data_IF_694105659969
#
_entry.id   IF_694105659969
#
_cell.length_a   1.000
_cell.length_b   1.000
_cell.length_c   1.000
_cell.angle_alpha   90.00
_cell.angle_beta   90.00
_cell.angle_gamma   90.00
#
_symmetry.space_group_name_H-M   'P 1'
#
loop_
_entity.id
_entity.type
_entity.pdbx_description
1 polymer ?
#
# COMPACT_ATOMS: atom_id res chain seq x y z
N UNK A 1 -19.91 13.88 6.82
CA UNK A 1 -18.44 14.63 7.49
C UNK A 1 -17.49 14.76 6.61
N UNK A 2 -16.88 16.05 6.96
CA UNK A 2 -15.19 16.35 5.96
C UNK A 2 -14.43 16.18 6.82
N UNK A 3 -13.70 14.78 6.42
CA UNK A 3 -12.52 14.14 6.73
C UNK A 3 -11.07 14.78 6.75
N UNK A 4 -10.04 15.54 7.14
CA UNK A 4 -8.80 15.23 7.10
C UNK A 4 -8.33 13.76 6.81
N UNK A 5 -7.83 12.94 5.95
CA UNK A 5 -7.05 12.58 5.70
C UNK A 5 -5.72 12.53 5.66
N UNK A 6 -4.58 12.00 6.27
CA UNK A 6 -3.46 12.35 6.53
C UNK A 6 -2.82 10.98 6.26
N UNK A 7 -1.16 11.18 5.57
CA UNK A 7 -0.65 10.28 5.29
C UNK A 7 0.92 10.86 5.20
N UNK A 8 1.25 10.75 6.11
CA UNK A 8 3.15 10.82 6.50
C UNK A 8 4.18 9.61 6.63
N UNK A 9 4.13 10.24 5.18
CA UNK A 9 5.78 9.33 5.02
C UNK A 9 7.33 9.54 5.69
N UNK A 10 8.29 8.76 4.92
CA UNK A 10 9.91 9.29 5.61
C UNK A 10 10.11 10.33 5.38
N UNK A 11 9.58 11.05 4.03
CA UNK A 11 10.23 12.73 3.80
C UNK A 11 8.78 13.40 3.00
N UNK A 12 7.90 12.85 2.84
CA UNK A 12 6.58 13.77 2.80
C UNK A 12 5.32 13.78 3.91
N UNK A 13 4.45 14.55 3.63
CA UNK A 13 3.33 14.12 4.16
C UNK A 13 2.30 14.74 3.22
N UNK A 14 1.17 14.11 3.15
CA UNK A 14 0.32 14.13 1.91
C UNK A 14 -1.02 14.21 2.61
N UNK A 15 -2.15 15.00 2.58
CA UNK A 15 -3.63 14.92 2.90
C UNK A 15 -4.67 15.05 1.61
N UNK A 16 -5.62 14.54 2.02
CA UNK A 16 -6.79 15.23 1.19
C UNK A 16 -8.19 15.62 2.40
N UNK A 17 -9.07 16.33 1.82
CA UNK A 17 -9.84 16.71 2.57
C UNK A 17 -11.40 16.03 1.83
N UNK A 18 -12.20 15.03 2.20
CA UNK A 18 -12.90 14.33 1.64
C UNK A 18 -14.51 14.45 2.66
N UNK A 19 -15.35 14.87 2.17
CA UNK A 19 -16.53 14.41 2.69
C UNK A 19 -17.29 13.09 2.34
N UNK A 20 -17.67 12.67 3.18
CA UNK A 20 -17.51 10.75 3.67
C UNK A 20 -18.87 10.51 2.50
N UNK A 21 -20.32 11.41 2.52
CA UNK A 21 -21.66 11.50 1.98
C UNK A 21 -21.28 11.18 0.43
N UNK A 22 -20.28 12.43 -0.20
CA UNK A 22 -20.38 13.30 -1.48
C UNK A 22 -19.60 12.36 -2.13
N UNK A 23 -18.45 11.98 -1.52
CA UNK A 23 -17.23 11.63 -2.09
C UNK A 23 -16.42 12.76 -2.29
N UNK A 24 -16.70 14.17 -2.38
CA UNK A 24 -16.05 15.23 -3.21
C UNK A 24 -15.03 15.52 -2.33
N UNK A 25 -13.41 15.56 -3.03
CA UNK A 25 -12.66 16.56 -2.06
C UNK A 25 -12.20 17.91 -1.88
N UNK A 26 -12.52 18.47 -0.75
CA UNK A 26 -13.05 19.79 -0.38
C UNK A 26 -11.00 20.53 -1.04
N UNK A 27 -10.51 19.87 -0.52
CA UNK A 27 -9.14 20.48 -0.28
C UNK A 27 -7.83 18.92 -0.39
N UNK A 28 -6.77 19.09 -1.32
CA UNK A 28 -6.13 18.35 -1.37
C UNK A 28 -4.08 18.82 -1.83
N UNK A 29 -3.70 18.31 -0.81
CA UNK A 29 -2.25 18.30 -1.35
C UNK A 29 -0.82 17.57 -0.39
N UNK A 30 0.49 18.02 -0.98
CA UNK A 30 1.55 17.39 -0.34
C UNK A 30 2.66 18.63 0.40
N UNK A 31 3.41 17.99 1.55
CA UNK A 31 4.45 18.36 1.77
C UNK A 31 5.97 17.56 1.80
N UNK A 32 6.80 17.92 0.51
CA UNK A 32 7.81 17.44 0.28
C UNK A 32 8.95 17.66 0.70
N UNK A 33 9.94 16.86 1.04
CA UNK A 33 11.74 16.71 1.29
C UNK A 33 11.53 17.40 2.80
N UNK A 34 10.22 17.07 3.61
CA UNK A 34 10.00 17.03 4.82
C UNK A 34 11.62 16.62 5.43
N UNK A 35 12.42 17.31 6.51
CA UNK A 35 13.32 16.93 7.35
C UNK A 35 14.62 17.13 6.20
N UNK A 36 14.71 17.48 5.00
CA UNK A 36 15.31 17.82 4.07
C UNK A 36 15.11 19.50 3.60
N UNK A 37 16.45 19.95 2.68
CA UNK A 37 16.46 20.99 2.39
C UNK A 37 15.62 20.94 1.13
N UNK A 38 15.06 22.44 1.09
CA UNK A 38 14.45 22.50 -0.49
C UNK A 38 12.92 21.99 -0.54
N UNK A 39 12.35 22.00 0.82
CA UNK A 39 10.89 21.51 0.91
C UNK A 39 10.26 23.03 0.15
N UNK A 40 9.12 21.62 -0.53
CA UNK A 40 8.06 22.62 -1.04
C UNK A 40 6.55 21.69 -0.69
N UNK A 41 5.70 22.84 -0.44
CA UNK A 41 4.04 22.86 -0.05
C UNK A 41 3.33 23.18 -1.04
N UNK A 42 2.37 21.79 -2.01
CA UNK A 42 1.52 21.90 -2.67
C UNK A 42 0.46 21.86 -2.55
N UNK A 43 -0.88 22.65 -2.58
CA UNK A 43 -2.01 22.58 -2.25
C UNK A 43 -2.87 23.00 -3.04
N UNK A 44 -4.35 22.99 -2.87
CA UNK A 44 -5.71 23.13 -4.30
C UNK A 44 -6.59 23.40 -3.17
N UNK A 45 -7.51 23.72 -2.69
CA UNK A 45 -8.55 23.87 -1.83
C UNK A 45 -9.81 24.73 -2.91
N UNK A 46 -10.98 24.17 -2.57
CA UNK A 46 -12.28 24.39 -2.92
C UNK A 46 -12.40 24.63 -4.82
N UNK A 47 -11.85 23.54 -5.47
CA UNK A 47 -11.56 23.96 -7.16
C UNK A 47 -10.96 24.71 -7.03
N UNK A 48 -9.89 25.21 -6.69
CA UNK A 48 -8.73 26.28 -7.17
C UNK A 48 -7.42 25.07 -7.84
N UNK A 49 -6.86 26.29 -8.79
CA UNK A 49 -5.66 25.80 -9.27
C UNK A 49 -4.69 25.32 -7.91
N UNK A 50 -4.31 23.89 -8.14
CA UNK A 50 -2.75 23.84 -7.55
C UNK A 50 -1.79 24.63 -7.70
N UNK A 51 -1.65 25.35 -6.32
CA UNK A 51 -0.14 26.24 -5.85
C UNK A 51 0.87 25.38 -5.04
N UNK A 52 1.80 25.38 -5.63
CA UNK A 52 3.27 25.29 -4.86
C UNK A 52 4.15 26.27 -4.34
N UNK A 53 4.31 26.22 -3.23
CA UNK A 53 4.74 27.11 -2.20
C UNK A 53 6.88 26.60 -1.93
N UNK A 54 7.75 27.65 -1.85
CA UNK A 54 8.80 26.66 -1.41
C UNK A 54 8.79 26.87 0.35
N UNK A 55 8.70 26.04 0.81
CA UNK A 55 8.39 25.97 3.21
C UNK A 55 9.19 24.90 2.84
N UNK A 56 10.38 25.01 4.39
CA UNK A 56 11.27 24.87 4.67
C UNK A 56 10.47 23.83 5.90
N UNK A 57 10.28 22.44 5.71
CA UNK A 57 9.79 21.17 6.57
C UNK A 57 11.00 20.64 7.78
N UNK A 58 11.20 21.47 8.61
CA UNK A 58 12.26 20.34 9.67
C UNK A 58 11.88 19.30 10.66
N UNK A 59 11.10 19.00 10.50
CA UNK A 59 9.70 17.79 11.14
C UNK A 59 8.50 17.83 10.23
N UNK A 60 7.54 16.85 10.92
CA UNK A 60 6.20 16.42 10.63
C UNK A 60 5.33 17.29 11.50
N UNK A 61 5.70 17.72 12.79
CA UNK A 61 5.09 18.52 13.27
C UNK A 61 5.19 19.53 12.41
N UNK A 62 5.73 20.46 12.18
CA UNK A 62 5.22 21.59 11.03
C UNK A 62 4.85 21.55 9.75
N UNK A 63 4.87 20.54 9.03
CA UNK A 63 4.40 20.02 8.12
C UNK A 63 2.74 20.10 8.77
N UNK A 64 2.57 19.55 8.85
CA UNK A 64 0.85 19.40 9.64
C UNK A 64 0.41 20.64 9.82
N UNK A 65 0.90 21.55 10.61
CA UNK A 65 0.90 22.65 11.07
C UNK A 65 0.88 23.59 10.10
N UNK A 66 1.39 23.25 9.09
CA UNK A 66 1.33 24.29 7.27
C UNK A 66 0.30 23.72 6.80
N UNK A 67 -0.53 22.70 7.08
CA UNK A 67 -1.39 21.67 6.44
C UNK A 67 -3.16 22.70 7.10
N UNK A 68 -2.87 22.68 8.57
CA UNK A 68 -3.80 22.92 9.11
C UNK A 68 -3.82 24.65 8.65
N UNK A 69 -3.20 25.51 9.23
CA UNK A 69 -3.49 26.56 8.49
C UNK A 69 -3.71 27.13 7.26
N UNK A 70 -3.26 25.65 6.07
CA UNK A 70 -4.10 26.32 4.64
C UNK A 70 -5.42 26.22 4.42
N UNK A 71 -5.74 24.77 5.57
CA UNK A 71 -7.03 24.63 5.26
C UNK A 71 -8.06 26.06 6.08
N UNK A 72 -7.42 26.06 7.14
CA UNK A 72 -8.32 27.14 7.71
C UNK A 72 -8.52 28.55 6.88
N UNK A 73 -6.78 28.93 6.22
CA UNK A 73 -6.86 29.96 5.78
C UNK A 73 -7.92 30.27 4.67
N UNK A 74 -8.47 29.15 3.68
CA UNK A 74 -9.26 28.71 2.49
C UNK A 74 -10.78 28.21 3.20
N UNK A 75 -11.29 28.49 4.59
CA UNK A 75 -12.15 28.49 4.98
C UNK A 75 -12.92 26.50 4.83
N UNK A 76 -12.06 25.81 5.19
CA UNK A 76 -11.97 24.65 4.86
C UNK A 76 -12.08 24.30 6.21
N UNK A 77 -13.30 23.37 6.34
CA UNK A 77 -13.83 23.07 7.98
C UNK A 77 -13.60 21.21 7.50
N UNK A 78 -13.02 21.16 8.80
CA UNK A 78 -12.95 19.46 8.71
C UNK A 78 -13.35 19.50 10.37
N UNK A 79 -14.34 17.92 10.46
CA UNK A 79 -15.15 17.51 11.39
C UNK A 79 -14.16 16.20 12.21
N UNK A 80 -13.05 15.64 11.51
CA UNK A 80 -11.80 14.58 12.34
C UNK A 80 -11.22 14.23 11.59
N UNK A 81 -9.79 13.55 12.04
CA UNK A 81 -8.66 13.41 11.66
C UNK A 81 -8.60 11.92 11.01
N UNK A 82 -8.38 11.41 10.02
CA UNK A 82 -8.28 10.34 9.95
C UNK A 82 -6.52 9.66 9.42
N UNK A 83 -5.65 9.24 9.87
CA UNK A 83 -4.03 8.98 10.07
C UNK A 83 -3.96 7.91 10.00
N UNK A 84 -3.51 7.83 8.03
CA UNK A 84 -3.23 6.39 7.96
C UNK A 84 -2.02 5.70 8.42
N UNK A 85 -1.80 4.66 9.11
CA UNK A 85 -0.66 3.80 10.05
C UNK A 85 -0.24 2.80 9.66
N UNK A 86 1.20 2.71 9.23
CA UNK A 86 1.76 1.76 8.31
C UNK A 86 1.42 0.59 8.95
N UNK A 87 1.73 -0.01 10.07
CA UNK A 87 2.33 -0.78 11.18
C UNK A 87 1.87 -1.03 12.42
N UNK A 88 0.67 -2.07 12.59
CA UNK A 88 -0.27 -1.70 14.04
C UNK A 88 0.19 -2.83 14.86
N UNK A 89 1.27 -3.31 14.06
CA UNK A 89 1.64 -4.42 15.01
C UNK A 89 0.12 -5.88 15.64
N UNK A 90 0.74 -6.27 16.84
CA UNK A 90 -0.13 -7.26 17.62
C UNK A 90 -0.95 -6.50 18.11
N UNK A 91 -1.42 -5.66 18.37
CA UNK A 91 -2.66 -4.59 18.75
C UNK A 91 -3.54 -4.25 18.23
N UNK A 92 -3.54 -3.93 17.29
CA UNK A 92 -4.54 -3.35 15.91
C UNK A 92 -4.99 -4.36 15.18
N UNK A 93 -6.21 -4.67 15.31
CA UNK A 93 -7.02 -5.43 13.92
C UNK A 93 -8.22 -4.49 13.21
N UNK A 94 -8.29 -3.28 14.02
CA UNK A 94 -9.72 -2.58 13.00
C UNK A 94 -8.86 -1.06 13.43
N UNK A 95 -9.58 -0.14 12.99
CA UNK A 95 -9.63 1.28 13.29
C UNK A 95 -9.29 1.49 14.74
N UNK A 96 -9.04 2.69 15.27
CA UNK A 96 -8.97 3.37 16.49
C UNK A 96 -9.43 4.84 16.87
N UNK A 97 -10.36 5.03 17.47
CA UNK A 97 -10.04 6.49 18.19
C UNK A 97 -9.05 6.39 19.02
N UNK A 98 -8.07 7.37 18.78
CA UNK A 98 -6.60 7.88 19.09
C UNK A 98 -6.72 8.65 20.65
N UNK A 99 -6.21 7.71 21.44
CA UNK A 99 -5.74 8.34 22.89
C UNK A 99 -4.46 8.33 23.55
N UNK A 100 -4.03 8.07 24.49
CA UNK A 100 -2.36 8.13 25.11
C UNK A 100 -2.10 7.15 24.52
N UNK A 101 -2.82 6.12 25.45
CA UNK A 101 -2.90 4.39 25.41
C UNK A 101 -2.32 3.99 23.66
N UNK A 102 -3.52 4.37 22.74
CA UNK A 102 -3.68 4.07 21.31
C UNK A 102 -1.97 4.58 20.41
N UNK A 103 -1.59 5.82 21.12
CA UNK A 103 -0.51 6.79 20.14
C UNK A 103 1.10 5.87 21.07
N UNK A 104 0.68 5.06 22.26
CA UNK A 104 2.30 4.51 23.08
C UNK A 104 2.20 3.02 22.41
N UNK A 105 1.05 2.46 21.88
CA UNK A 105 1.16 1.15 20.94
C UNK A 105 1.60 1.51 19.92
N UNK A 106 1.42 2.37 19.35
CA UNK A 106 1.74 3.12 17.77
C UNK A 106 3.41 3.05 17.99
N UNK A 107 4.41 3.85 18.96
CA UNK A 107 5.38 4.04 19.57
C UNK A 107 6.19 2.84 19.81
N UNK A 108 5.12 1.97 20.84
CA UNK A 108 5.94 0.70 20.80
C UNK A 108 5.95 -0.40 19.68
N UNK A 109 5.41 -0.49 18.47
CA UNK A 109 5.52 -0.99 17.45
C UNK A 109 6.22 -0.60 16.21
N UNK A 110 6.47 1.15 16.19
CA UNK A 110 7.30 1.24 15.63
C UNK A 110 8.54 0.71 14.86
N UNK A 111 9.33 0.02 15.39
CA UNK A 111 10.78 -1.07 15.18
C UNK A 111 10.65 -1.81 14.37
N UNK A 112 9.37 -2.38 14.12
CA UNK A 112 8.29 -2.74 12.82
C UNK A 112 8.50 -2.12 11.37
N UNK A 113 8.09 -0.72 11.56
CA UNK A 113 8.15 0.55 10.19
C UNK A 113 8.48 1.32 10.55
N UNK A 114 10.10 1.92 11.30
CA UNK A 114 10.67 2.56 11.67
C UNK A 114 10.46 4.12 10.94
N UNK A 115 10.54 4.07 9.50
CA UNK A 115 10.63 5.31 8.58
C UNK A 115 8.99 5.76 8.81
N UNK A 116 7.87 4.87 9.03
CA UNK A 116 6.70 5.21 8.56
C UNK A 116 6.19 5.63 10.22
N UNK A 117 6.07 4.50 10.96
CA UNK A 117 5.04 4.89 12.77
C UNK A 117 6.13 5.83 13.20
N UNK A 118 6.89 6.08 13.29
CA UNK A 118 7.55 7.46 13.83
C UNK A 118 7.34 8.99 13.52
N UNK A 119 7.49 8.93 12.10
CA UNK A 119 6.42 10.29 11.62
C UNK A 119 5.14 10.77 11.96
N UNK A 120 4.19 9.06 11.34
CA UNK A 120 2.87 9.21 11.58
C UNK A 120 2.19 9.82 13.06
N UNK A 121 3.02 9.11 14.40
CA UNK A 121 3.15 9.31 15.54
C UNK A 121 3.69 10.81 16.45
N UNK A 122 4.22 11.48 15.46
CA UNK A 122 4.59 12.63 15.70
C UNK A 122 3.30 13.53 15.08
N UNK A 123 2.99 13.69 14.18
CA UNK A 123 1.49 14.04 13.33
C UNK A 123 0.12 14.04 14.22
N UNK A 124 0.21 12.59 14.39
CA UNK A 124 -0.63 12.37 15.56
C UNK A 124 -1.07 13.10 16.90
N UNK A 125 0.55 13.06 17.34
CA UNK A 125 0.76 14.11 18.68
C UNK A 125 0.43 15.22 18.62
N UNK A 126 1.42 15.81 17.20
CA UNK A 126 0.59 17.03 17.50
C UNK A 126 -0.64 17.89 17.10
N UNK A 127 -1.28 17.09 16.35
CA UNK A 127 -3.26 17.10 16.86
C UNK A 127 -3.86 17.08 17.33
N UNK A 128 -3.28 16.33 18.56
CA UNK A 128 -4.03 15.88 19.51
C UNK A 128 -4.16 17.23 20.62
N UNK A 129 -2.74 17.71 20.70
CA UNK A 129 -2.09 18.68 21.21
C UNK A 129 -3.18 20.25 21.04
N UNK A 130 -2.92 20.24 19.70
CA UNK A 130 -3.28 22.14 18.90
C UNK A 130 -4.48 21.86 19.24
N UNK A 131 -5.46 20.71 18.50
CA UNK A 131 -6.96 20.68 18.17
C UNK A 131 -7.77 19.67 19.12
N UNK A 132 -7.69 19.46 20.79
CA UNK A 132 -8.01 18.28 21.30
C UNK A 132 -9.78 17.75 21.24
N UNK A 133 -10.40 18.86 20.45
CA UNK A 133 -11.72 19.00 20.39
C UNK A 133 -12.28 17.98 18.67
N UNK A 134 -11.24 17.63 18.28
CA UNK A 134 -11.01 17.42 16.82
C UNK A 134 -11.09 15.61 16.83
N UNK A 135 -11.82 14.67 16.40
CA UNK A 135 -11.25 13.27 16.78
C UNK A 135 -10.91 13.10 15.94
N UNK A 136 -8.95 12.13 16.57
CA UNK A 136 -8.32 11.32 15.70
C UNK A 136 -8.91 9.90 15.64
N UNK A 137 -8.38 9.61 14.50
CA UNK A 137 -8.86 8.13 14.02
C UNK A 137 -7.47 7.40 13.30
N UNK A 138 -6.72 6.70 13.69
CA UNK A 138 -5.58 5.77 13.42
C UNK A 138 -6.41 4.47 12.32
N UNK A 139 -5.53 4.28 11.02
CA UNK A 139 -6.35 3.35 10.15
C UNK A 139 -4.99 2.45 9.71
N UNK A 140 -4.78 1.49 9.73
CA UNK A 140 -3.67 0.92 10.21
C UNK A 140 -3.62 0.01 8.22
N UNK A 141 -2.54 0.19 7.96
CA UNK A 141 -2.38 -0.60 6.78
C UNK A 141 -2.13 -2.47 6.91
N UNK A 142 -1.83 -2.78 8.16
CA UNK A 142 -2.07 -4.23 8.64
C UNK A 142 -3.25 -4.80 9.26
N UNK A 143 -4.54 -3.82 9.35
CA UNK A 143 -5.70 -4.47 9.52
C UNK A 143 -6.21 -5.14 9.78
N UNK A 144 -6.34 -5.51 8.20
CA UNK A 144 -7.10 -6.74 7.33
C UNK A 144 -6.52 -7.67 7.37
N UNK A 145 -5.86 -7.58 7.46
CA UNK A 145 -4.59 -9.01 7.80
C UNK A 145 -4.24 -9.87 9.26
N UNK A 146 -4.86 -8.93 9.94
CA UNK A 146 -4.67 -8.84 11.37
C UNK A 146 -5.76 -10.28 11.77
N UNK A 147 -6.63 -10.72 11.74
CA UNK A 147 -7.15 -11.99 11.51
C UNK A 147 -7.16 -13.52 10.33
N UNK A 148 -5.77 -13.24 9.80
CA UNK A 148 -5.51 -14.18 8.65
C UNK A 148 -5.20 -15.67 9.78
N UNK A 149 -5.59 -16.58 8.89
CA UNK A 149 -5.30 -17.99 9.46
C UNK A 149 -3.55 -18.11 9.82
N UNK A 150 -4.03 -19.13 11.03
CA UNK A 150 -2.44 -19.10 11.57
C UNK A 150 -1.74 -20.03 10.65
N UNK A 151 -2.42 -20.72 9.80
CA UNK A 151 -0.99 -21.63 9.08
C UNK A 151 -0.70 -20.31 8.28
N UNK A 152 -0.92 -19.21 7.72
CA UNK A 152 -0.98 -18.05 6.61
C UNK A 152 -0.24 -17.32 7.45
N UNK A 153 -0.02 -16.66 8.68
CA UNK A 153 0.83 -15.84 9.15
C UNK A 153 1.53 -16.03 10.23
N UNK A 154 1.72 -17.63 10.59
CA UNK A 154 3.05 -17.95 11.21
C UNK A 154 4.11 -18.54 10.80
N UNK A 155 5.27 -18.18 10.96
CA UNK A 155 6.45 -18.67 10.57
C UNK A 155 7.09 -19.65 11.06
N UNK A 156 7.55 -20.74 10.05
CA UNK A 156 8.25 -21.84 10.66
C UNK A 156 9.65 -21.94 11.59
N UNK A 157 9.80 -20.97 12.21
CA UNK A 157 11.11 -20.64 13.70
C UNK A 157 10.48 -21.04 14.95
N UNK A 158 11.61 -20.91 15.91
CA UNK A 158 11.26 -21.20 16.91
C UNK A 158 10.36 -20.28 17.85
N UNK A 159 9.33 -21.22 18.35
CA UNK A 159 8.03 -20.47 18.30
C UNK A 159 8.32 -19.74 20.13
N UNK A 160 8.90 -19.58 21.01
CA UNK A 160 9.73 -18.89 22.14
C UNK A 160 10.23 -17.61 21.51
N UNK A 161 11.19 -18.12 19.95
CA UNK A 161 11.82 -17.14 19.75
C UNK A 161 10.33 -15.98 18.95
N UNK A 162 9.58 -16.33 18.27
CA UNK A 162 8.59 -16.04 17.18
C UNK A 162 7.81 -14.98 18.50
N UNK A 163 7.32 -15.87 19.62
CA UNK A 163 6.38 -14.91 20.86
C UNK A 163 6.90 -14.23 20.97
N UNK A 164 7.91 -14.09 21.63
CA UNK A 164 9.50 -13.27 22.62
C UNK A 164 9.28 -11.79 21.56
N UNK A 165 9.15 -11.64 20.37
CA UNK A 165 9.89 -10.96 19.28
C UNK A 165 8.76 -10.32 18.88
N UNK A 166 7.39 -11.09 18.70
CA UNK A 166 6.13 -11.09 17.88
C UNK A 166 5.97 -11.19 16.32
N UNK A 167 6.60 -11.96 16.09
CA UNK A 167 7.44 -12.47 15.15
C UNK A 167 6.05 -12.98 14.24
N UNK A 168 5.63 -12.42 13.43
CA UNK A 168 4.59 -13.31 12.22
C UNK A 168 4.59 -12.30 10.82
N UNK A 169 3.54 -12.80 10.18
CA UNK A 169 3.10 -12.52 9.00
C UNK A 169 2.15 -10.90 9.49
N UNK A 170 2.47 -9.73 9.35
CA UNK A 170 1.68 -8.80 9.20
C UNK A 170 0.95 -8.13 8.28
N UNK A 171 2.02 -8.30 6.94
CA UNK A 171 0.78 -7.77 5.48
C UNK A 171 1.37 -6.24 5.79
N UNK A 172 0.71 -5.51 4.59
CA UNK A 172 0.54 -3.89 4.01
C UNK A 172 -0.33 -4.11 3.03
N UNK A 173 -0.59 -2.73 3.30
CA UNK A 173 -1.70 -2.35 1.76
C UNK A 173 -3.14 -2.86 2.00
N UNK A 174 -3.26 -2.84 3.36
CA UNK A 174 -4.72 -3.39 3.59
C UNK A 174 -5.82 -2.80 3.63
N UNK A 175 -5.70 -0.85 3.69
CA UNK A 175 -6.76 -0.32 3.02
C UNK A 175 -7.03 -0.18 2.26
N UNK A 176 -6.33 -0.57 1.23
CA UNK A 176 -6.61 -0.78 -0.06
C UNK A 176 -7.02 -2.24 -0.22
N UNK A 177 -7.11 -3.51 0.33
CA UNK A 177 -7.54 -4.29 -0.22
C UNK A 177 -8.89 -4.64 0.45
N UNK A 178 -9.01 -3.98 1.34
CA UNK A 178 -10.18 -3.85 2.21
C UNK A 178 -11.47 -2.84 1.26
N UNK A 179 -10.85 -2.21 0.91
CA UNK A 179 -11.62 -1.09 -0.46
C UNK A 179 -11.94 -1.55 -1.63
N UNK A 180 -10.67 -2.52 -2.17
CA UNK A 180 -10.65 -3.49 -3.56
C UNK A 180 -12.35 -4.30 -2.98
N UNK A 181 -12.06 -5.11 -1.48
CA UNK A 181 -13.12 -6.38 -1.79
C UNK A 181 -14.49 -6.02 -1.29
N UNK A 182 -14.75 -4.96 -1.00
CA UNK A 182 -15.96 -3.99 -1.06
C UNK A 182 -16.52 -3.84 -2.20
N UNK A 183 -15.31 -3.05 -3.01
CA UNK A 183 -16.05 -3.16 -4.55
C UNK A 183 -16.20 -3.86 -5.46
N UNK A 184 -15.31 -5.33 -5.36
CA UNK A 184 -15.69 -6.64 -6.21
C UNK A 184 -16.97 -7.15 -5.51
N UNK A 185 -17.27 -6.88 -4.67
CA UNK A 185 -18.63 -6.86 -3.94
C UNK A 185 -19.98 -6.58 -4.42
N UNK A 186 -19.88 -4.98 -4.82
CA UNK A 186 -20.38 -4.19 -5.06
C UNK A 186 -20.92 -4.82 -6.87
N UNK A 187 -19.83 -4.74 -7.38
CA UNK A 187 -20.30 -5.34 -8.55
C UNK A 187 -20.49 -6.16 -9.25
N UNK A 188 -20.38 -7.60 -8.62
CA UNK A 188 -20.64 -8.56 -8.85
C UNK A 188 -21.65 -9.29 -7.82
N UNK A 189 -22.73 -8.01 -7.13
CA UNK A 189 -23.84 -8.40 -6.44
C UNK A 189 -23.60 -9.62 -5.04
N UNK A 190 -22.17 -9.98 -5.24
CA UNK A 190 -21.63 -10.85 -4.23
C UNK A 190 -20.95 -11.96 -4.69
N UNK A 191 -20.86 -12.20 -5.65
CA UNK A 191 -20.95 -13.47 -6.61
C UNK A 191 -19.36 -14.15 -6.44
N UNK A 192 -18.30 -13.21 -6.44
CA UNK A 192 -16.88 -13.06 -6.25
C UNK A 192 -16.66 -13.72 -4.73
N UNK A 193 -16.19 -14.50 -4.77
CA UNK A 193 -16.06 -15.28 -3.23
C UNK A 193 -14.70 -15.27 -2.94
N UNK A 194 -14.08 -15.78 -3.87
CA UNK A 194 -12.34 -15.92 -3.94
C UNK A 194 -11.24 -15.36 -4.81
N UNK A 195 -11.26 -14.35 -4.31
CA UNK A 195 -10.80 -13.07 -4.82
C UNK A 195 -8.89 -12.60 -4.71
N UNK A 196 -8.03 -12.76 -5.60
CA UNK A 196 -6.52 -12.27 -5.64
C UNK A 196 -6.72 -10.89 -5.93
N UNK A 197 -6.53 -10.00 -5.10
CA UNK A 197 -5.91 -8.67 -5.41
C UNK A 197 -4.04 -8.49 -5.45
N UNK A 198 -4.01 -8.08 -6.78
CA UNK A 198 -2.52 -7.61 -7.53
C UNK A 198 -2.71 -5.87 -6.91
N UNK A 199 -2.19 -5.40 -5.96
CA UNK A 199 -2.02 -4.15 -5.35
C UNK A 199 -0.54 -4.15 -5.89
N UNK A 200 -0.49 -3.42 -7.31
CA UNK A 200 1.00 -2.91 -7.94
C UNK A 200 1.06 -1.59 -7.84
N UNK A 201 1.87 -0.53 -7.37
CA UNK A 201 2.39 -0.03 -7.25
C UNK A 201 4.11 0.22 -7.23
N UNK A 202 4.57 1.18 -6.63
CA UNK A 202 6.14 1.72 -6.42
C UNK A 202 6.37 0.47 -5.24
N UNK A 203 5.31 -0.16 -4.31
CA UNK A 203 4.89 -0.96 -3.53
C UNK A 203 4.40 -1.84 -4.02
N UNK A 204 4.39 -3.15 -3.82
CA UNK A 204 3.53 -4.21 -4.55
C UNK A 204 3.46 -5.12 -3.75
N UNK A 205 2.27 -5.90 -3.79
CA UNK A 205 1.75 -6.90 -2.90
C UNK A 205 0.90 -7.70 -3.28
N UNK A 206 -0.20 -8.86 -2.86
CA UNK A 206 -1.09 -9.57 -3.75
C UNK A 206 -1.41 -10.59 -2.04
N UNK A 207 -2.99 -10.08 -2.72
CA UNK A 207 -3.96 -10.80 -1.34
C UNK A 207 -4.61 -11.49 -1.84
N UNK A 208 -5.17 -12.53 -0.92
CA UNK A 208 -5.88 -13.63 -1.27
C UNK A 208 -7.07 -13.88 -0.04
N UNK A 209 -8.38 -12.67 -0.78
CA UNK A 209 -9.27 -12.85 -0.12
C UNK A 209 -10.47 -13.80 -0.42
N UNK A 210 -11.19 -14.17 0.79
CA UNK A 210 -12.41 -15.02 0.59
C UNK A 210 -13.75 -14.66 1.70
N UNK A 211 -14.55 -14.34 0.93
CA UNK A 211 -15.78 -14.02 1.27
C UNK A 211 -15.84 -12.40 2.21
N UNK A 212 -14.48 -12.22 1.62
CA UNK A 212 -14.14 -10.36 2.68
C UNK A 212 -13.35 -10.33 3.46
N UNK A 213 -12.66 -11.37 3.96
CA UNK A 213 -11.41 -11.94 4.76
C UNK A 213 -10.05 -12.29 4.22
N UNK A 214 -9.37 -11.47 4.54
CA UNK A 214 -7.88 -12.01 4.52
C UNK A 214 -7.85 -13.44 4.69
N UNK A 215 -7.15 -14.51 3.80
CA UNK A 215 -6.54 -15.46 3.78
C UNK A 215 -4.98 -15.35 3.87
N UNK A 216 -4.46 -14.74 2.61
CA UNK A 216 -3.46 -14.76 2.51
C UNK A 216 -2.78 -13.32 2.40
N UNK A 217 -1.50 -12.95 2.08
CA UNK A 217 -0.88 -11.80 1.46
C UNK A 217 0.72 -11.97 1.65
N UNK A 218 1.26 -11.57 0.60
CA UNK A 218 2.67 -11.24 -0.03
C UNK A 218 3.59 -10.82 1.02
N UNK A 219 3.40 -9.39 1.87
CA UNK A 219 4.07 -9.01 2.32
C UNK A 219 3.88 -9.74 3.76
N UNK A 220 4.94 -9.70 4.54
CA UNK A 220 5.69 -10.59 5.64
C UNK A 220 5.70 -9.53 6.91
N UNK A 221 6.77 -9.71 7.79
CA UNK A 221 6.78 -9.31 9.00
C UNK A 221 6.97 -7.90 8.19
N UNK A 222 7.49 -7.81 7.86
CA UNK A 222 7.67 -6.26 7.14
C UNK A 222 7.21 -6.01 5.33
N UNK A 223 7.04 -4.89 5.17
CA UNK A 223 6.63 -4.71 3.39
C UNK A 223 8.17 -5.13 2.48
N UNK A 224 9.54 -5.49 3.10
CA UNK A 224 10.26 -6.11 2.16
C UNK A 224 9.68 -7.56 1.23
N UNK A 225 9.01 -8.09 2.30
CA UNK A 225 8.75 -10.16 1.57
C UNK A 225 7.52 -10.12 0.76
N UNK A 226 7.87 -10.97 -0.72
CA UNK A 226 6.67 -10.90 -1.54
C UNK A 226 6.95 -10.62 -2.97
N UNK A 227 6.61 -9.94 -3.82
CA UNK A 227 7.17 -9.77 -5.10
C UNK A 227 7.96 -8.72 -4.79
N UNK A 228 8.91 -8.85 -6.24
CA UNK A 228 9.90 -7.54 -6.34
C UNK A 228 9.29 -6.63 -6.84
N UNK A 229 10.03 -5.04 -6.58
CA UNK A 229 9.58 -3.97 -6.54
C UNK A 229 10.58 -3.11 -6.93
N UNK A 230 9.91 -1.94 -6.95
CA UNK A 230 10.99 -0.78 -7.80
C UNK A 230 12.46 -0.88 -7.29
N UNK A 231 12.64 -0.94 -6.33
CA UNK A 231 13.84 -1.37 -5.18
C UNK A 231 13.94 -1.93 -4.69
N UNK A 232 13.09 -2.68 -4.05
CA UNK A 232 13.31 -3.97 -3.37
C UNK A 232 13.16 -5.39 -3.51
N UNK A 233 13.82 -6.46 -2.74
CA UNK A 233 13.94 -7.41 -3.53
C UNK A 233 12.89 -8.34 -3.74
N UNK A 234 11.93 -8.55 -2.66
CA UNK A 234 11.11 -9.01 -2.53
C UNK A 234 11.75 -10.54 -1.69
N UNK A 235 11.12 -11.75 -1.81
CA UNK A 235 11.78 -13.19 -1.50
C UNK A 235 12.49 -13.60 -1.87
N UNK A 236 13.71 -13.52 -1.01
CA UNK A 236 14.70 -14.19 -1.59
C UNK A 236 15.35 -15.69 -0.61
N UNK A 237 15.99 -16.38 -0.87
CA UNK A 237 16.42 -17.31 0.07
C UNK A 237 17.06 -16.38 1.49
N UNK A 238 16.18 -16.93 2.56
CA UNK A 238 17.32 -16.25 4.13
C UNK A 238 18.71 -16.48 4.08
N UNK A 239 19.31 -17.55 3.68
CA UNK A 239 20.75 -17.95 3.55
C UNK A 239 21.57 -16.80 2.86
N UNK A 240 20.53 -15.95 1.94
CA UNK A 240 21.66 -15.10 1.23
C UNK A 240 21.78 -13.98 1.74
N UNK A 241 20.67 -13.58 2.92
CA UNK A 241 21.44 -12.57 4.25
C UNK A 241 22.78 -13.14 4.63
N UNK A 242 22.73 -14.40 5.96
CA UNK A 242 24.12 -14.88 6.00
C UNK A 242 25.04 -14.95 5.30
N UNK A 243 25.06 -15.14 3.69
CA UNK A 243 26.23 -15.54 3.30
C UNK A 243 26.90 -13.88 2.56
N UNK A 244 26.08 -12.63 2.35
CA UNK A 244 26.53 -11.40 1.75
C UNK A 244 27.28 -11.10 2.84
N UNK A 245 26.97 -11.37 4.39
CA UNK A 245 27.74 -11.03 5.47
C UNK A 245 29.11 -11.11 5.73
N UNK A 246 28.41 -13.00 5.51
CA UNK A 246 30.20 -13.67 6.06
C UNK A 246 31.44 -13.77 4.56
N UNK A 247 31.05 -14.08 3.34
CA UNK A 247 31.78 -13.93 2.41
C UNK A 247 31.52 -12.75 1.31
N UNK A 248 30.65 -11.91 1.17
CA UNK A 248 31.24 -10.62 0.73
C UNK A 248 31.48 -9.42 1.73
N UNK A 249 31.37 -9.55 3.39
CA UNK A 249 31.67 -8.67 4.03
C UNK A 249 31.47 -7.56 4.53
N UNK A 250 29.69 -7.66 3.88
CA UNK A 250 28.99 -6.39 3.63
C UNK A 250 27.85 -6.31 5.85
N UNK A 251 28.24 -5.09 6.31
CA UNK A 251 27.23 -4.98 7.58
C UNK A 251 25.91 -5.30 7.59
N UNK A 252 25.48 -5.65 8.31
CA UNK A 252 23.88 -5.49 8.69
C UNK A 252 23.04 -4.48 8.17
N UNK A 253 23.26 -3.33 8.35
CA UNK A 253 22.87 -2.04 7.85
C UNK A 253 22.72 -2.04 6.34
N UNK A 254 24.05 -2.43 5.94
CA UNK A 254 24.29 -2.13 4.53
C UNK A 254 23.76 -3.50 3.55
N UNK A 255 23.63 -4.60 4.46
CA UNK A 255 22.61 -5.81 3.65
C UNK A 255 20.86 -5.38 3.72
N UNK A 256 20.75 -4.41 4.99
CA UNK A 256 19.14 -3.75 4.51
C UNK A 256 18.77 -2.87 3.76
N UNK A 257 19.68 -2.12 3.84
CA UNK A 257 19.63 -1.46 2.68
C UNK A 257 20.28 -1.74 1.24
N UNK A 258 20.68 -2.55 1.02
CA UNK A 258 20.11 -3.15 -0.10
C UNK A 258 19.66 -4.09 -0.65
N UNK A 259 18.96 -4.99 0.25
CA UNK A 259 17.63 -5.31 0.10
C UNK A 259 16.71 -4.32 0.12
N UNK A 260 16.31 -3.32 0.64
CA UNK A 260 15.32 -2.17 0.44
C UNK A 260 15.52 -1.38 -0.59
N UNK A 261 16.71 -0.48 -0.68
CA UNK A 261 16.77 0.62 -1.53
C UNK A 261 17.35 0.61 -2.86
N UNK A 262 18.34 -1.20 -3.06
CA UNK A 262 18.97 -1.10 -3.95
C UNK A 262 19.31 -1.88 -4.94
N UNK A 263 17.98 -2.87 -5.04
CA UNK A 263 17.36 -4.13 -5.11
C UNK A 263 16.30 -3.72 -6.41
N UNK A 264 15.39 -4.85 -7.02
CA UNK A 264 14.40 -4.84 -7.03
C UNK A 264 14.60 -4.54 -8.93
N UNK A 265 13.29 -3.82 -9.26
CA UNK A 265 13.65 -3.72 -11.07
C UNK A 265 14.74 -2.63 -11.15
N UNK A 266 15.61 -1.43 -10.28
CA UNK A 266 16.52 -0.92 -10.23
C UNK A 266 18.11 -1.41 -9.96
N UNK A 267 18.04 -3.21 -9.39
CA UNK A 267 18.99 -3.78 -9.27
C UNK A 267 19.22 -4.54 -10.64
N UNK A 268 17.70 -5.27 -11.01
CA UNK A 268 18.00 -6.14 -12.82
C UNK A 268 18.08 -5.48 -14.12
N UNK A 269 17.67 -4.03 -13.96
CA UNK A 269 17.95 -2.80 -14.99
C UNK A 269 19.68 -2.40 -14.79
N UNK A 270 20.70 -3.16 -14.22
CA UNK A 270 21.69 -2.59 -14.17
C UNK A 270 21.98 -1.19 -13.59
N UNK A 271 20.94 -0.82 -12.21
CA UNK A 271 20.87 0.77 -12.34
C UNK A 271 20.15 1.51 -12.48
N UNK A 272 19.24 1.50 -14.39
CA UNK A 272 18.93 2.40 -15.16
C UNK A 272 18.00 3.16 -14.02
N UNK A 273 16.91 2.18 -14.03
CA UNK A 273 15.62 2.47 -13.65
C UNK A 273 14.52 2.22 -12.31
N UNK A 274 14.58 1.89 -11.70
CA UNK A 274 13.18 1.79 -10.94
C UNK A 274 11.71 1.76 -11.19
N UNK A 275 11.07 3.00 -12.50
CA UNK A 275 10.03 2.54 -12.57
C UNK A 275 9.81 1.73 -13.83
N UNK A 276 8.70 1.07 -13.17
CA UNK A 276 7.91 0.06 -14.60
C UNK A 276 8.05 0.68 -16.06
N UNK A 277 7.66 1.75 -16.15
CA UNK A 277 7.19 2.67 -17.58
C UNK A 277 8.64 2.61 -17.98
N UNK A 278 9.51 2.98 -17.24
CA UNK A 278 10.92 3.19 -17.81
C UNK A 278 11.52 1.63 -18.28
N UNK A 279 10.78 0.73 -17.70
CA UNK A 279 11.63 -0.74 -17.93
C UNK A 279 11.06 -0.93 -18.87
N UNK A 280 9.66 -0.61 -19.50
CA UNK A 280 8.82 -0.91 -20.51
C UNK A 280 9.75 -0.76 -21.64
N UNK A 281 9.86 0.62 -21.74
CA UNK A 281 10.67 1.41 -22.57
C UNK A 281 11.66 0.97 -23.37
N UNK A 282 12.54 0.50 -21.83
CA UNK A 282 14.11 0.02 -22.35
C UNK A 282 14.33 -1.38 -23.14
N UNK A 283 13.09 -1.90 -22.31
CA UNK A 283 13.05 -3.22 -23.00
C UNK A 283 12.06 -3.42 -24.26
N UNK A 284 11.60 -2.80 -24.68
CA UNK A 284 11.09 -2.54 -26.02
C UNK A 284 11.96 -1.74 -27.25
N UNK A 285 13.00 -0.99 -26.94
CA UNK A 285 14.31 -0.81 -27.64
C UNK A 285 15.39 -1.61 -27.41
N UNK A 286 14.88 -3.08 -27.05
CA UNK A 286 16.06 -3.78 -27.01
C UNK A 286 16.94 -4.18 -26.16
N UNK A 287 16.89 -3.32 -24.83
CA UNK A 287 17.77 -3.83 -23.82
C UNK A 287 17.47 -4.76 -22.80
N UNK A 288 18.53 -5.96 -23.26
CA UNK A 288 18.59 -6.87 -22.38
C UNK A 288 18.38 -7.66 -21.01
N UNK A 289 18.65 -6.44 -19.97
CA UNK A 289 18.71 -6.33 -18.53
C UNK A 289 17.27 -5.95 -18.34
N UNK A 290 16.71 -4.71 -19.30
CA UNK A 290 15.26 -4.01 -18.80
C UNK A 290 14.04 -5.01 -19.40
N UNK A 291 14.85 -6.20 -20.35
CA UNK A 291 13.60 -7.29 -20.83
C UNK A 291 13.56 -8.14 -19.63
N UNK A 292 14.68 -8.88 -19.09
CA UNK A 292 14.87 -9.41 -18.09
C UNK A 292 14.41 -9.36 -17.00
N UNK A 293 14.41 -7.63 -16.30
CA UNK A 293 13.80 -7.18 -15.58
C UNK A 293 12.38 -7.18 -15.31
N UNK A 294 11.79 -6.76 -16.86
CA UNK A 294 10.14 -6.38 -16.83
C UNK A 294 9.37 -8.34 -17.29
N UNK A 295 10.52 -9.22 -17.38
CA UNK A 295 9.94 -10.55 -17.53
C UNK A 295 9.87 -11.14 -16.24
N UNK A 296 11.17 -10.82 -15.12
CA UNK A 296 11.15 -10.82 -13.73
C UNK A 296 10.02 -10.42 -13.19
N UNK A 297 9.39 -9.69 -12.94
CA UNK A 297 8.50 -8.68 -12.53
C UNK A 297 6.89 -9.10 -13.06
N UNK A 298 6.74 -9.48 -13.99
CA UNK A 298 5.86 -10.17 -14.53
C UNK A 298 6.06 -11.82 -13.98
N UNK A 299 6.81 -12.48 -13.73
CA UNK A 299 6.84 -13.90 -13.57
C UNK A 299 6.57 -14.13 -11.98
N UNK A 300 6.83 -12.90 -11.33
CA UNK A 300 6.82 -13.22 -9.72
C UNK A 300 5.57 -13.04 -9.21
N UNK A 301 4.92 -11.71 -10.05
CA UNK A 301 3.60 -11.35 -9.57
C UNK A 301 2.25 -12.95 -10.20
N UNK A 302 2.76 -13.51 -11.45
CA UNK A 302 2.04 -14.04 -11.70
C UNK A 302 2.26 -15.38 -10.71
N UNK A 303 3.49 -16.14 -10.15
CA UNK A 303 4.02 -16.93 -9.36
C UNK A 303 3.18 -16.67 -7.70
N UNK A 304 3.27 -15.45 -7.28
CA UNK A 304 2.46 -15.03 -6.23
C UNK A 304 1.04 -14.93 -6.18
N UNK A 305 0.07 -14.59 -7.57
CA UNK A 305 -1.23 -14.68 -7.93
C UNK A 305 -1.68 -16.11 -7.78
N UNK A 306 -0.27 -17.45 -8.25
CA UNK A 306 -1.20 -18.68 -8.01
C UNK A 306 -1.08 -19.42 -6.73
N UNK A 307 -0.01 -18.48 -5.37
CA UNK A 307 -0.20 -18.69 -4.37
C UNK A 307 -0.81 -18.21 -3.46
N UNK A 308 -1.25 -17.16 -3.85
CA UNK A 308 -2.34 -16.37 -2.89
C UNK A 308 -3.99 -17.60 -3.36
N UNK A 309 -4.20 -17.60 -4.52
CA UNK A 309 -5.28 -18.59 -5.37
C UNK A 309 -5.15 -20.00 -4.18
N UNK A 310 -4.21 -20.38 -3.91
CA UNK A 310 -3.74 -22.07 -3.20
C UNK A 310 -4.57 -21.87 -2.09
N UNK A 311 -4.10 -20.59 -1.16
CA UNK A 311 -4.46 -19.86 0.08
C UNK A 311 -5.97 -20.41 0.59
N UNK A 312 -7.02 -20.28 -0.29
CA UNK A 312 -8.42 -20.23 -1.22
C UNK A 312 -8.54 -21.92 -1.50
N UNK A 313 -7.60 -22.17 -2.28
CA UNK A 313 -8.37 -23.59 -2.24
C UNK A 313 -8.61 -23.04 -4.06
N UNK A 314 -8.42 -22.21 -4.80
CA UNK A 314 -9.13 -21.68 -6.26
C UNK A 314 -9.02 -20.04 -5.96
N UNK A 315 -9.50 -19.79 -7.05
CA UNK A 315 -9.72 -18.23 -7.53
C UNK A 315 -10.88 -18.42 -8.42
N UNK A 316 -11.97 -17.32 -8.04
CA UNK A 316 -12.43 -16.88 -9.38
C UNK A 316 -12.81 -15.41 -9.82
N UNK A 317 -11.70 -14.65 -9.00
CA UNK A 317 -11.96 -13.49 -9.71
C UNK A 317 -10.30 -12.61 -9.26
N UNK A 318 -9.70 -12.38 -10.43
CA UNK A 318 -8.11 -11.70 -10.13
C UNK A 318 -8.14 -10.16 -10.37
N UNK A 319 -8.20 -9.22 -9.54
CA UNK A 319 -7.91 -7.79 -9.14
C UNK A 319 -6.94 -6.98 -10.03
N UNK A 320 -6.16 -6.40 -10.62
CA UNK A 320 -5.16 -5.37 -10.42
C UNK A 320 -5.68 -3.90 -10.23
N UNK A 321 -4.76 -3.30 -9.14
CA UNK A 321 -5.11 -2.22 -8.17
C UNK A 321 -3.99 -1.54 -8.23
N UNK A 322 -3.73 -0.04 -7.83
CA UNK A 322 -2.90 0.45 -7.72
C UNK A 322 -1.74 0.87 -8.93
N UNK A 323 -0.98 1.89 -8.99
CA UNK A 323 -0.38 2.61 -10.23
C UNK A 323 -0.07 1.70 -11.32
N UNK A 324 1.07 0.78 -11.18
CA UNK A 324 1.10 0.28 -12.27
C UNK A 324 0.19 -1.13 -12.54
N UNK A 325 -0.79 -1.63 -11.85
CA UNK A 325 -1.87 -2.79 -11.75
C UNK A 325 -2.69 -1.49 -12.48
N UNK A 326 -2.95 -0.52 -12.69
CA UNK A 326 -4.43 0.34 -13.25
C UNK A 326 -3.19 0.38 -14.74
N UNK A 327 -2.18 1.10 -14.95
CA UNK A 327 -2.03 1.74 -16.28
C UNK A 327 -0.64 1.39 -16.97
N UNK A 328 -0.62 0.16 -16.48
CA UNK A 328 0.55 -0.87 -17.28
C UNK A 328 -0.24 -2.18 -18.55
N UNK A 329 -0.83 -2.00 -19.23
CA UNK A 329 -1.40 -2.97 -19.65
C UNK A 329 -0.59 -4.43 -20.20
N UNK A 330 0.61 -4.14 -20.50
CA UNK A 330 1.48 -5.04 -20.45
C UNK A 330 1.87 -6.27 -18.91
N UNK A 331 2.01 -5.66 -18.57
CA UNK A 331 2.47 -6.36 -17.19
C UNK A 331 1.27 -7.01 -16.45
N UNK A 332 -0.21 -6.25 -16.79
CA UNK A 332 -1.67 -7.86 -16.66
C UNK A 332 -1.93 -8.38 -17.36
N UNK A 333 -1.72 -8.22 -18.65
CA UNK A 333 -1.57 -9.22 -20.02
C UNK A 333 -0.34 -10.33 -19.29
N UNK A 334 0.71 -10.23 -18.94
CA UNK A 334 1.78 -11.09 -18.84
C UNK A 334 1.68 -11.97 -17.57
N UNK A 335 0.60 -11.03 -16.76
CA UNK A 335 0.26 -12.08 -15.79
C UNK A 335 -0.85 -13.15 -15.81
N UNK A 336 -1.56 -12.59 -16.60
CA UNK A 336 -2.90 -13.42 -17.03
C UNK A 336 -2.63 -14.37 -18.15
N UNK A 337 -1.66 -13.90 -18.94
CA UNK A 337 -1.22 -15.43 -20.12
C UNK A 337 -0.72 -16.55 -18.73
N UNK A 338 0.29 -15.89 -18.40
CA UNK A 338 1.50 -16.69 -17.02
C UNK A 338 -0.19 -18.14 -16.52
N UNK A 339 -1.28 -17.27 -16.22
CA UNK A 339 -2.29 -17.67 -15.08
C UNK A 339 -3.22 -18.69 -16.28
N UNK A 340 -3.51 -19.16 -17.41
CA UNK A 340 -3.62 -19.13 -18.33
C UNK A 340 -4.49 -20.64 -17.70
N UNK A 341 -3.44 -21.43 -17.36
CA UNK A 341 -3.97 -22.79 -17.04
C UNK A 341 -4.67 -22.76 -15.70
N UNK A 342 -5.01 -21.70 -14.67
CA UNK A 342 -6.11 -21.69 -13.99
C UNK A 342 -7.09 -21.48 -14.45
N UNK A 343 -7.51 -21.20 -15.49
CA UNK A 343 -8.52 -20.61 -16.37
C UNK A 343 -8.72 -18.93 -16.51
N UNK A 344 -7.61 -18.41 -16.02
CA UNK A 344 -7.63 -16.89 -16.40
C UNK A 344 -7.27 -16.83 -17.67
N UNK A 345 -8.65 -15.90 -18.47
CA UNK A 345 -8.32 -15.33 -19.68
C UNK A 345 -8.96 -14.17 -20.23
N UNK A 346 -7.83 -13.56 -20.41
CA UNK A 346 -7.81 -12.11 -20.90
C UNK A 346 -8.21 -11.51 -22.21
N UNK A 347 -9.00 -10.62 -22.61
CA UNK A 347 -9.69 -9.54 -23.17
C UNK A 347 -8.36 -8.71 -23.33
N UNK A 348 -7.64 -8.84 -24.36
CA UNK A 348 -6.11 -8.33 -25.14
C UNK A 348 -6.76 -6.97 -25.54
N UNK A 349 -7.71 -6.99 -26.45
CA UNK A 349 -8.31 -5.89 -26.74
C UNK A 349 -9.04 -4.62 -26.06
N UNK A 350 -10.00 -5.26 -25.05
CA UNK A 350 -9.82 -4.46 -23.62
C UNK A 350 -8.90 -4.37 -23.11
N UNK A 351 -8.25 -4.87 -22.93
CA UNK A 351 -6.66 -4.45 -21.54
C UNK A 351 -5.98 -3.32 -22.37
N UNK A 352 -6.04 -3.34 -23.58
CA UNK A 352 -5.17 -2.36 -24.01
C UNK A 352 -6.14 -1.09 -23.94
N UNK A 353 -7.39 -0.65 -23.77
CA UNK A 353 -8.13 0.69 -23.94
C UNK A 353 -8.02 0.76 -22.11
N UNK A 354 -7.87 2.30 -22.15
CA UNK A 354 -8.04 3.01 -20.96
C UNK A 354 -9.29 3.24 -19.99
N UNK A 355 -9.62 2.44 -19.05
CA UNK A 355 -11.10 2.25 -18.61
C UNK A 355 -11.00 3.78 -17.67
N UNK A 356 -12.58 4.56 -17.72
CA UNK A 356 -12.50 5.61 -16.44
C UNK A 356 -13.33 4.63 -15.26
N UNK A 357 -12.53 4.63 -14.05
CA UNK A 357 -12.97 3.86 -12.99
C UNK A 357 -12.55 2.48 -12.89
N UNK A 358 -13.96 1.76 -12.36
CA UNK A 358 -13.68 -0.13 -12.69
C UNK A 358 -14.23 -0.62 -13.85
N UNK A 359 -13.40 -1.42 -14.54
CA UNK A 359 -13.60 -1.94 -15.90
C UNK A 359 -12.96 -3.61 -15.54
N UNK A 360 -14.08 -4.36 -16.45
CA UNK A 360 -13.76 -5.81 -16.74
C UNK A 360 -12.67 -6.21 -18.03
N UNK A 361 -11.69 -6.72 -17.83
CA UNK A 361 -11.21 -7.39 -19.32
C UNK A 361 -10.98 -9.29 -18.68
N UNK A 362 -12.10 -9.87 -18.53
CA UNK A 362 -12.31 -11.17 -18.81
C UNK A 362 -13.10 -11.35 -20.83
N UNK A 363 -12.07 -12.23 -20.99
CA UNK A 363 -12.64 -12.86 -22.24
C UNK A 363 -14.52 -13.08 -21.68
N UNK A 364 -14.55 -13.94 -22.61
CA UNK A 364 -16.36 -14.24 -22.71
C UNK A 364 -16.43 -15.62 -22.09
N UNK A 365 -14.98 -16.31 -22.16
CA UNK A 365 -14.97 -17.82 -22.13
C UNK A 365 -14.03 -18.21 -20.58
N UNK A 366 -13.79 -16.95 -20.01
CA UNK A 366 -12.64 -17.39 -18.54
C UNK A 366 -14.01 -17.61 -17.58
N UNK A 367 -13.14 -18.50 -16.83
CA UNK A 367 -13.64 -18.86 -15.90
C UNK A 367 -13.25 -18.36 -14.39
N UNK A 368 -12.67 -17.00 -14.45
CA UNK A 368 -11.89 -16.77 -13.80
C UNK A 368 -11.87 -15.09 -14.00
N UNK A 369 -12.95 -13.97 -13.32
CA UNK A 369 -13.43 -12.51 -13.61
C UNK A 369 -11.90 -11.94 -13.40
N UNK A 370 -11.71 -10.82 -14.28
CA UNK A 370 -10.06 -10.35 -14.31
C UNK A 370 -10.90 -8.63 -14.39
N UNK A 371 -10.83 -8.15 -13.20
CA UNK A 371 -10.56 -6.20 -13.24
C UNK A 371 -9.30 -5.80 -12.80
N UNK A 372 -9.48 -4.47 -13.88
CA UNK A 372 -8.70 -3.00 -12.89
C UNK A 372 -9.85 -2.46 -12.08
N UNK A 373 -9.81 -2.20 -10.97
CA UNK A 373 -10.16 -1.35 -10.07
C UNK A 373 -9.22 -0.14 -9.45
N UNK A 374 -9.06 1.22 -9.71
CA UNK A 374 -8.76 2.37 -9.34
C UNK A 374 -8.62 1.82 -7.29
N UNK A 375 -8.03 1.82 -6.85
CA UNK A 375 -7.58 2.11 -4.99
C UNK A 375 -8.45 3.60 -5.01
N UNK A 376 -9.18 3.38 -3.64
CA UNK A 376 -9.19 4.83 -2.82
C UNK A 376 -9.31 4.43 -1.54
N UNK A 377 -7.82 4.58 -1.14
CA UNK A 377 -7.40 4.23 0.18
C UNK A 377 -7.85 5.46 1.33
N UNK A 378 -7.62 6.84 0.42
CA UNK A 378 -8.22 8.30 1.43
C UNK A 378 -9.75 7.95 1.84
N UNK A 379 -10.46 7.51 1.11
CA UNK A 379 -12.11 7.35 1.17
C UNK A 379 -12.05 6.33 2.39
N UNK A 380 -11.70 5.29 2.22
CA UNK A 380 -11.87 4.38 3.41
C UNK A 380 -11.51 4.96 4.69
N UNK A 381 -10.35 5.35 4.68
CA UNK A 381 -9.83 6.27 5.89
C UNK A 381 -10.72 6.82 6.60
N UNK A 382 -11.40 8.01 5.51
CA UNK A 382 -12.21 8.80 5.95
C UNK A 382 -13.88 8.56 6.41
N UNK A 383 -13.76 7.01 5.71
CA UNK A 383 -15.45 6.02 5.86
C UNK A 383 -15.33 5.72 7.21
N UNK A 384 -13.82 5.08 7.72
CA UNK A 384 -13.60 4.74 8.86
C UNK A 384 -13.78 5.71 10.08
N UNK A 385 -12.94 6.73 9.32
CA UNK A 385 -13.32 8.25 10.83
C UNK A 385 -14.94 8.42 11.44
N UNK A 386 -15.56 8.09 9.98
CA UNK A 386 -17.05 8.77 10.33
C UNK A 386 -17.59 7.24 11.17
N UNK A 387 -17.01 5.85 10.65
CA UNK A 387 -17.91 4.84 11.41
C UNK A 387 -17.12 4.93 13.08
N UNK A 388 -16.21 5.43 13.44
CA UNK A 388 -15.48 5.33 14.50
C UNK A 388 -16.38 6.24 15.64
N UNK A 389 -16.36 7.27 14.85
CA UNK A 389 -16.93 8.77 15.90
C UNK A 389 -18.69 8.51 15.71
N UNK A 390 -19.25 7.92 14.79
CA UNK A 390 -20.84 7.64 14.92
C UNK A 390 -20.81 6.52 15.95
N UNK A 391 -19.70 5.78 16.81
CA UNK A 391 -20.15 4.40 17.06
C UNK A 391 -20.86 2.95 16.86
N UNK A 392 -19.98 3.03 15.39
CA UNK A 392 -20.64 1.64 14.37
C UNK A 392 -19.20 1.01 14.54
#
# INVERSE_FOLDING_TARGET
MNVLVVNAGSSTLKYQVIDTKSHKVSAKGSCERVCFTGGTFTHAANGSKKVTENIEFPDHKVAIEVVLKDLEANGVKIEGIGHRIVQGGWYFGDSSLVDADVLAKIREVAPLAPLHNNPEANVIEYCLEQYPDLPNVTVFDTAFHFNMPEVAKTYALPKDVCDKLHIRKYGAHGTSYRYISKKVAEMTNGEARKVVVCHIGSGASLCAIEDGKCMDTTMGLTPLDGVMMGTRCGSIDPATVCYLQREGGYTFDEVDEMMNKKSGLLAVTGGKTNDCRNVEELAAAGDPEAQLAFDMFVYKIAAKAAEMATSMCGMDTLVFTAGIGEHAPAVRAGVADRLAFMGVKMDHARNALRGDGAWCLSAEDSKVKIFVIPTDEEFMIASDVERIVNGK
#
